data_IF_544968342816
#
_entry.id   IF_544968342816
#
_cell.length_a   1.000
_cell.length_b   1.000
_cell.length_c   1.000
_cell.angle_alpha   90.00
_cell.angle_beta   90.00
_cell.angle_gamma   90.00
#
_symmetry.space_group_name_H-M   'P 1'
#
loop_
_entity.id
_entity.type
_entity.pdbx_description
1 polymer ?
#
# COMPACT_ATOMS: atom_id res chain seq x y z
N UNK A 1 22.26 -15.91 -7.98
CA UNK A 1 21.75 -14.87 -7.49
C UNK A 1 20.01 -14.60 -8.15
N UNK A 2 18.61 -14.96 -7.23
CA UNK A 2 17.48 -14.53 -7.29
C UNK A 2 17.08 -13.14 -7.62
N UNK A 3 16.25 -12.83 -8.35
CA UNK A 3 15.47 -11.61 -8.49
C UNK A 3 14.12 -11.44 -8.29
N UNK A 4 13.25 -10.93 -7.58
CA UNK A 4 11.99 -10.88 -7.73
C UNK A 4 11.45 -9.06 -7.48
N UNK A 5 10.42 -9.12 -8.71
CA UNK A 5 10.35 -7.66 -9.07
C UNK A 5 8.75 -7.43 -9.37
N UNK A 6 8.48 -6.76 -8.04
CA UNK A 6 7.07 -6.20 -8.21
C UNK A 6 6.59 -5.20 -8.80
N UNK A 7 6.35 -4.74 -10.05
CA UNK A 7 6.25 -3.94 -10.96
C UNK A 7 4.72 -3.02 -10.73
N UNK A 8 4.32 -2.71 -9.82
CA UNK A 8 3.25 -2.00 -9.51
C UNK A 8 3.27 -0.42 -10.30
N UNK A 9 1.61 0.11 -10.29
CA UNK A 9 1.33 1.32 -10.67
C UNK A 9 2.15 2.73 -10.83
N UNK A 10 2.57 2.43 -9.02
CA UNK A 10 3.50 3.32 -8.57
C UNK A 10 5.07 3.42 -8.50
N UNK A 11 4.71 2.37 -7.49
CA UNK A 11 6.23 1.65 -7.22
C UNK A 11 6.80 0.50 -8.03
N UNK A 12 7.67 0.56 -7.95
CA UNK A 12 8.92 -1.21 -7.91
C UNK A 12 9.43 -1.53 -7.01
N UNK A 13 9.10 -2.54 -6.79
CA UNK A 13 9.49 -3.15 -5.59
C UNK A 13 10.53 -4.63 -6.26
N UNK A 14 11.75 -4.55 -5.78
CA UNK A 14 13.04 -5.37 -6.15
C UNK A 14 13.33 -6.09 -4.87
N UNK A 15 13.16 -7.61 -4.45
CA UNK A 15 14.14 -8.19 -3.81
C UNK A 15 15.33 -9.11 -4.30
N UNK A 16 16.42 -9.04 -4.07
CA UNK A 16 17.33 -10.03 -4.54
C UNK A 16 17.82 -11.07 -3.36
N UNK A 17 17.82 -12.01 -3.48
CA UNK A 17 18.38 -13.31 -2.67
C UNK A 17 19.89 -13.72 -3.12
N UNK A 18 20.79 -13.41 -2.29
CA UNK A 18 22.24 -14.27 -2.70
C UNK A 18 22.67 -14.28 -1.51
N UNK A 19 23.01 -16.28 -1.93
CA UNK A 19 23.56 -16.85 -0.28
C UNK A 19 22.27 -16.99 0.54
N UNK A 20 21.31 -16.93 0.87
CA UNK A 20 20.07 -17.12 1.50
C UNK A 20 19.97 -16.09 2.05
N UNK A 21 20.93 -14.73 1.94
CA UNK A 21 20.05 -13.57 2.39
C UNK A 21 19.28 -12.62 1.18
N UNK A 22 18.60 -11.84 1.91
CA UNK A 22 17.49 -11.19 0.80
C UNK A 22 17.60 -9.82 1.74
N UNK A 23 17.71 -8.58 0.30
CA UNK A 23 18.30 -7.58 -0.06
C UNK A 23 16.67 -6.73 -0.40
N UNK A 24 15.90 -5.58 0.05
CA UNK A 24 15.03 -5.01 -0.66
C UNK A 24 15.30 -3.75 -0.86
N UNK A 25 14.65 -3.32 -1.85
CA UNK A 25 14.57 -1.74 -2.57
C UNK A 25 13.31 -1.48 -3.13
N UNK A 26 13.13 -0.29 -3.14
CA UNK A 26 12.03 0.08 -4.13
C UNK A 26 12.69 1.53 -4.84
N UNK A 27 11.78 1.74 -6.07
CA UNK A 27 11.82 2.52 -7.47
C UNK A 27 10.79 3.46 -7.61
N UNK A 28 10.13 4.41 -7.93
CA UNK A 28 9.39 5.19 -9.05
C UNK A 28 9.07 3.70 -9.97
N UNK A 29 7.87 4.08 -10.38
CA UNK A 29 7.11 3.44 -11.25
C UNK A 29 7.95 4.37 -12.98
N UNK A 30 8.42 5.33 -12.25
CA UNK A 30 8.94 6.69 -13.78
C UNK A 30 10.17 6.19 -13.94
N UNK A 31 10.46 5.61 -12.97
CA UNK A 31 12.25 4.95 -13.26
C UNK A 31 12.36 3.58 -14.02
N UNK A 32 11.02 2.74 -14.62
CA UNK A 32 11.41 1.84 -14.97
C UNK A 32 12.49 1.20 -16.15
N UNK A 33 12.55 2.41 -16.77
CA UNK A 33 13.89 1.94 -17.95
C UNK A 33 15.32 2.00 -17.19
N UNK A 34 15.48 2.88 -16.21
CA UNK A 34 16.56 2.24 -15.14
C UNK A 34 16.59 1.17 -14.46
N UNK A 35 15.38 0.64 -14.29
CA UNK A 35 14.95 -0.38 -13.20
C UNK A 35 15.72 -1.62 -14.49
N UNK A 36 15.05 -1.99 -15.90
CA UNK A 36 15.46 -2.57 -16.89
C UNK A 36 16.61 -2.70 -17.26
N UNK A 37 17.51 -1.28 -17.57
CA UNK A 37 18.76 -1.32 -17.56
C UNK A 37 19.73 -1.69 -16.75
N UNK A 38 19.70 -1.71 -15.49
CA UNK A 38 20.18 -2.57 -14.01
C UNK A 38 19.74 -4.21 -14.46
N UNK A 39 18.54 -4.41 -14.26
CA UNK A 39 18.29 -5.91 -14.41
C UNK A 39 19.34 -6.51 -15.35
N UNK A 40 19.20 -5.54 -16.92
CA UNK A 40 20.10 -6.14 -17.84
C UNK A 40 21.54 -6.58 -17.73
N UNK A 41 22.06 -5.54 -16.44
CA UNK A 41 22.97 -5.80 -16.18
C UNK A 41 23.96 -6.85 -15.35
N UNK A 42 22.95 -7.67 -14.48
CA UNK A 42 22.72 -8.32 -13.43
C UNK A 42 23.00 -10.00 -13.87
N UNK A 43 24.34 -10.70 -13.61
CA UNK A 43 24.67 -11.93 -14.13
C UNK A 43 23.25 -12.76 -12.65
N UNK A 44 22.45 -12.92 -13.16
CA UNK A 44 21.66 -13.42 -13.07
C UNK A 44 20.63 -14.05 -13.78
N UNK A 45 19.67 -15.82 -13.89
CA UNK A 45 19.42 -16.90 -14.58
C UNK A 45 18.12 -16.96 -13.84
N UNK A 46 17.68 -15.88 -12.95
CA UNK A 46 16.13 -16.32 -12.82
C UNK A 46 15.41 -15.01 -12.09
N UNK A 47 14.85 -14.30 -12.89
CA UNK A 47 14.65 -13.24 -12.35
C UNK A 47 12.66 -13.38 -12.60
N UNK A 48 12.06 -13.11 -11.52
CA UNK A 48 10.52 -13.42 -11.62
C UNK A 48 9.89 -12.19 -11.24
N UNK A 49 9.33 -11.85 -12.21
CA UNK A 49 7.96 -10.68 -12.18
C UNK A 49 7.05 -11.01 -12.23
N UNK A 50 6.30 -9.53 -11.18
CA UNK A 50 4.74 -9.28 -10.66
C UNK A 50 4.25 -8.23 -10.99
N UNK A 51 3.50 -8.17 -11.08
CA UNK A 51 2.40 -6.09 -10.84
C UNK A 51 2.22 -6.06 -12.48
N UNK A 52 1.40 -4.79 -11.99
CA UNK A 52 0.76 -4.33 -13.70
C UNK A 52 1.95 -4.22 -14.91
N UNK A 53 2.67 -3.76 -14.67
CA UNK A 53 3.68 -3.67 -15.40
C UNK A 53 4.79 -4.10 -15.80
N UNK A 54 5.06 -5.89 -14.99
CA UNK A 54 5.75 -6.79 -15.46
C UNK A 54 6.15 -7.61 -17.03
N UNK A 55 4.66 -7.19 -17.69
CA UNK A 55 4.74 -7.30 -18.91
C UNK A 55 6.05 -6.58 -19.51
N UNK A 56 6.19 -5.16 -19.81
CA UNK A 56 7.07 -3.95 -19.66
C UNK A 56 8.65 -4.46 -19.55
N UNK A 57 8.40 -4.77 -18.81
CA UNK A 57 9.98 -5.14 -18.36
C UNK A 57 10.58 -6.36 -19.03
N UNK A 58 9.18 -7.71 -18.80
CA UNK A 58 9.40 -8.87 -19.55
C UNK A 58 9.79 -8.71 -20.96
N UNK A 59 9.76 -7.95 -21.53
CA UNK A 59 9.42 -7.65 -23.35
C UNK A 59 10.52 -7.19 -23.34
N UNK A 60 11.74 -6.46 -22.34
CA UNK A 60 13.12 -5.73 -22.60
C UNK A 60 14.27 -6.23 -21.73
N UNK A 61 13.62 -7.67 -21.44
CA UNK A 61 14.93 -8.27 -21.04
C UNK A 61 15.64 -9.28 -21.50
N UNK A 62 17.00 -8.99 -21.35
CA UNK A 62 17.59 -9.69 -22.24
C UNK A 62 17.92 -11.08 -22.00
N UNK A 63 17.41 -12.11 -20.80
CA UNK A 63 17.61 -12.73 -19.82
C UNK A 63 16.09 -14.10 -19.84
N UNK A 64 16.05 -15.02 -19.32
CA UNK A 64 15.23 -15.95 -18.63
C UNK A 64 14.41 -15.31 -17.17
N UNK A 65 13.25 -14.79 -18.01
CA UNK A 65 12.26 -14.35 -17.02
C UNK A 65 11.03 -15.36 -17.07
N UNK A 66 10.11 -15.24 -15.18
CA UNK A 66 9.35 -15.48 -15.47
C UNK A 66 7.96 -14.55 -15.20
N UNK A 67 6.84 -14.27 -15.29
CA UNK A 67 5.64 -13.86 -14.80
C UNK A 67 5.15 -14.30 -14.20
N UNK A 68 4.33 -13.67 -13.14
CA UNK A 68 3.14 -14.84 -12.07
C UNK A 68 2.20 -13.29 -11.92
N UNK A 69 1.17 -13.91 -11.41
CA UNK A 69 0.07 -13.37 -11.25
C UNK A 69 0.42 -12.62 -10.09
N UNK A 70 -0.76 -11.06 -9.62
CA UNK A 70 0.59 -10.52 -8.31
C UNK A 70 -0.49 -10.94 -7.41
N UNK A 71 -1.39 -11.64 -7.38
CA UNK A 71 -2.17 -11.74 -5.99
C UNK A 71 -1.57 -13.21 -5.30
N UNK A 72 -1.35 -13.92 -6.90
CA UNK A 72 -0.74 -15.06 -6.09
C UNK A 72 0.76 -15.03 -5.66
N UNK A 73 1.43 -14.36 -6.40
CA UNK A 73 2.60 -13.74 -5.65
C UNK A 73 2.89 -13.36 -4.34
N UNK A 74 1.43 -12.14 -4.18
CA UNK A 74 1.39 -11.74 -2.77
C UNK A 74 1.12 -12.59 -1.43
N UNK A 75 0.31 -13.58 -2.02
CA UNK A 75 -0.28 -14.69 -0.80
C UNK A 75 0.66 -15.57 -0.47
N UNK A 76 1.49 -16.01 -1.54
CA UNK A 76 2.53 -16.95 -1.45
C UNK A 76 3.34 -16.12 -0.30
N UNK A 77 4.22 -14.34 -0.95
CA UNK A 77 5.13 -13.90 -0.16
C UNK A 77 5.19 -13.70 1.07
N UNK A 78 3.38 -13.77 1.91
CA UNK A 78 3.00 -13.43 2.80
C UNK A 78 2.94 -15.29 3.60
N UNK A 79 2.49 -15.75 2.79
CA UNK A 79 2.69 -17.36 3.38
C UNK A 79 4.30 -17.37 4.00
N UNK A 80 5.11 -17.26 3.41
CA UNK A 80 6.95 -17.03 3.47
C UNK A 80 7.14 -16.80 4.81
N UNK A 81 6.23 -15.19 4.75
CA UNK A 81 6.94 -13.73 5.94
C UNK A 81 6.08 -14.54 7.36
N UNK A 82 4.83 -15.41 7.02
CA UNK A 82 4.13 -15.79 8.70
C UNK A 82 5.11 -17.05 9.34
N UNK A 83 5.62 -18.12 7.63
CA UNK A 83 6.01 -19.00 8.39
C UNK A 83 7.21 -18.84 9.28
N UNK A 84 8.34 -17.87 8.42
CA UNK A 84 9.55 -17.17 8.93
C UNK A 84 9.21 -16.49 10.34
N UNK A 85 8.23 -16.47 11.17
CA UNK A 85 7.55 -15.54 12.16
C UNK A 85 7.33 -16.58 12.93
N UNK A 86 7.04 -17.58 12.50
CA UNK A 86 6.59 -18.97 13.59
C UNK A 86 5.34 -19.31 13.63
N UNK A 87 4.16 -18.18 12.57
CA UNK A 87 2.61 -18.04 12.11
C UNK A 87 2.56 -19.13 11.21
N UNK A 88 1.80 -20.37 11.44
CA UNK A 88 1.45 -21.11 11.07
C UNK A 88 -0.49 -21.35 10.66
N UNK A 89 -0.73 -20.79 9.59
CA UNK A 89 -2.43 -20.35 9.38
C UNK A 89 -2.82 -21.50 8.36
N UNK A 90 -4.03 -22.49 8.56
CA UNK A 90 -4.61 -22.73 7.91
C UNK A 90 -5.47 -22.08 6.96
N UNK A 91 -6.30 -20.99 7.71
CA UNK A 91 -7.62 -20.19 6.66
C UNK A 91 -7.20 -18.91 7.57
N UNK A 92 -6.64 -18.01 6.57
CA UNK A 92 -6.93 -16.51 6.77
C UNK A 92 -7.40 -15.68 6.25
N UNK A 93 -7.93 -14.33 6.68
CA UNK A 93 -8.17 -13.09 5.33
C UNK A 93 -6.43 -11.86 5.48
N UNK A 94 -6.71 -11.68 4.15
CA UNK A 94 -5.16 -10.72 3.89
C UNK A 94 -5.88 -9.65 3.64
N UNK A 95 -5.11 -7.93 3.92
CA UNK A 95 -5.02 -6.95 2.90
C UNK A 95 -4.37 -6.81 2.70
N UNK A 96 -4.25 -6.72 1.16
CA UNK A 96 -3.13 -6.03 0.23
C UNK A 96 -3.31 -4.74 -0.01
N UNK A 97 -2.49 -3.55 0.77
CA UNK A 97 -2.85 -2.16 0.62
C UNK A 97 -1.67 -1.56 -0.29
N UNK A 98 -2.30 -1.30 -1.78
CA UNK A 98 -1.37 -1.14 -2.54
C UNK A 98 -1.54 0.62 -2.88
N UNK A 99 -2.04 0.88 -4.64
CA UNK A 99 -2.33 1.87 -5.37
C UNK A 99 -3.87 1.82 -4.31
N UNK A 100 -4.38 1.00 -4.45
CA UNK A 100 -5.71 0.16 -4.10
C UNK A 100 -5.85 -0.27 -2.64
N UNK A 101 -7.12 -0.92 -2.37
CA UNK A 101 -6.55 -1.64 -1.22
C UNK A 101 -7.33 -3.07 -1.73
N UNK A 102 -7.19 -4.19 -1.57
CA UNK A 102 -7.85 -5.56 -1.47
C UNK A 102 -7.89 -6.40 -0.50
N UNK A 103 -8.52 -7.26 -0.56
CA UNK A 103 -8.96 -7.94 0.86
C UNK A 103 -9.20 -9.99 0.09
N UNK A 104 -8.38 -10.49 0.29
CA UNK A 104 -7.99 -12.31 0.12
C UNK A 104 -8.01 -12.83 1.11
N UNK A 105 -8.92 -13.75 0.64
CA UNK A 105 -8.91 -15.33 1.59
C UNK A 105 -7.91 -15.72 1.18
N UNK A 106 -7.10 -17.10 1.47
CA UNK A 106 -6.38 -17.71 1.83
C UNK A 106 -6.64 -19.02 2.93
N UNK A 107 -6.30 -20.33 2.09
CA UNK A 107 -6.51 -21.94 2.91
C UNK A 107 -5.10 -22.43 2.98
N UNK A 108 -4.11 -21.40 2.28
CA UNK A 108 -3.11 -22.13 2.12
C UNK A 108 -2.35 -22.79 1.49
N UNK A 109 -3.17 -22.97 0.44
CA UNK A 109 -3.09 -23.84 -1.11
C UNK A 109 -3.85 -23.30 -2.09
N UNK A 110 -4.52 -22.57 -1.92
CA UNK A 110 -5.35 -21.69 -3.35
C UNK A 110 -5.63 -19.95 -2.27
N UNK A 111 -5.31 -18.68 -2.89
CA UNK A 111 -6.19 -17.58 -2.60
C UNK A 111 -7.28 -17.05 -3.93
N UNK A 112 -8.29 -15.98 -3.05
CA UNK A 112 -8.85 -15.80 -3.57
C UNK A 112 -9.35 -14.44 -3.20
N UNK A 113 -9.44 -13.46 -4.42
CA UNK A 113 -9.42 -11.94 -3.88
C UNK A 113 -11.45 -12.51 -3.86
N UNK A 114 -11.71 -11.95 -2.19
CA UNK A 114 -13.17 -11.67 -2.09
C UNK A 114 -13.57 -10.25 -1.80
N UNK A 115 -13.05 -9.52 -2.14
CA UNK A 115 -13.05 -7.88 -2.14
C UNK A 115 -12.24 -6.66 -2.47
N UNK A 116 -12.39 -5.87 -2.58
CA UNK A 116 -11.75 -4.37 -2.47
C UNK A 116 -12.07 -2.85 -3.16
N UNK A 117 -10.93 -1.98 -2.62
CA UNK A 117 -12.05 -0.38 -2.72
C UNK A 117 -11.26 -0.16 -3.42
N UNK A 118 -10.96 1.01 -3.93
CA UNK A 118 -10.29 2.49 -4.49
C UNK A 118 -9.44 3.34 -3.35
N UNK A 119 -9.50 3.00 -2.32
CA UNK A 119 -9.21 3.52 -1.13
C UNK A 119 -7.46 3.13 -1.06
N UNK A 120 -6.27 3.93 -1.25
CA UNK A 120 -5.03 3.05 -0.94
C UNK A 120 -4.26 4.62 -0.77
N UNK A 121 -2.74 3.98 -1.49
CA UNK A 121 -2.13 5.08 -1.89
C UNK A 121 -1.84 5.61 -2.57
N UNK A 122 -3.03 5.86 -4.04
CA UNK A 122 -3.52 6.63 -4.98
C UNK A 122 -4.35 7.45 -4.81
N UNK A 123 -5.23 7.49 -3.66
CA UNK A 123 -6.08 8.78 -3.10
C UNK A 123 -5.47 9.13 -2.07
N UNK A 124 -4.34 8.63 -1.28
CA UNK A 124 -3.57 9.42 -0.20
C UNK A 124 -2.75 10.34 -1.18
N UNK A 125 -2.28 10.32 -2.28
CA UNK A 125 -1.86 10.92 -3.06
C UNK A 125 -2.17 11.80 -3.68
N UNK A 126 -3.29 11.36 -4.81
CA UNK A 126 -4.70 12.11 -5.05
C UNK A 126 -5.15 13.14 -4.27
N UNK A 127 -6.00 12.57 -3.15
CA UNK A 127 -6.40 13.88 -2.78
C UNK A 127 -6.17 14.79 -1.58
N UNK A 128 -4.60 14.16 -1.39
CA UNK A 128 -3.52 15.40 -0.50
C UNK A 128 -3.46 16.05 -1.65
N UNK A 129 -2.66 15.78 -2.70
CA UNK A 129 -2.40 17.06 -3.88
C UNK A 129 -3.67 18.10 -4.01
N UNK A 130 -4.80 17.47 -4.23
CA UNK A 130 -6.07 18.46 -4.06
C UNK A 130 -6.48 19.38 -3.24
N UNK A 131 -6.57 18.73 -2.12
CA UNK A 131 -6.74 19.43 -1.09
C UNK A 131 -5.30 20.45 -0.61
N UNK A 132 -4.14 20.25 -0.48
CA UNK A 132 -2.70 21.03 -0.15
C UNK A 132 -2.09 21.56 -1.59
N UNK A 133 -2.23 20.84 -2.37
CA UNK A 133 -1.23 21.17 -3.90
C UNK A 133 0.33 20.31 -3.48
N UNK A 134 0.51 19.55 -2.10
CA UNK A 134 1.32 18.81 -1.75
C UNK A 134 1.52 17.18 -3.07
N UNK A 135 2.75 17.35 -4.03
CA UNK A 135 2.66 16.29 -4.37
C UNK A 135 3.73 14.89 -3.99
N UNK A 136 4.44 15.56 -3.22
CA UNK A 136 5.54 14.57 -2.66
C UNK A 136 5.04 13.60 -1.34
N UNK A 137 4.88 12.00 -1.70
CA UNK A 137 4.26 11.35 -0.74
C UNK A 137 4.35 11.47 0.50
N UNK A 138 6.27 11.60 0.75
CA UNK A 138 6.82 11.75 2.57
C UNK A 138 6.48 12.93 2.90
N UNK A 139 6.33 13.89 1.87
CA UNK A 139 6.06 15.23 2.13
C UNK A 139 4.91 15.44 3.14
N UNK A 140 3.67 14.63 2.54
CA UNK A 140 2.14 14.31 2.56
C UNK A 140 2.09 13.98 4.04
N UNK A 141 2.91 12.80 4.41
CA UNK A 141 3.10 11.84 5.31
C UNK A 141 3.60 12.36 6.72
N UNK A 142 4.42 13.31 6.60
CA UNK A 142 5.50 14.06 7.16
C UNK A 142 4.02 15.09 7.85
N UNK A 143 3.37 16.05 6.85
CA UNK A 143 2.74 17.03 6.82
C UNK A 143 1.35 16.61 8.05
N UNK A 144 0.80 15.36 7.50
CA UNK A 144 -0.36 14.68 8.45
C UNK A 144 -0.28 14.38 9.86
N UNK A 145 0.85 14.21 9.94
CA UNK A 145 1.50 13.84 11.23
C UNK A 145 1.34 14.70 12.27
N UNK A 146 1.45 16.28 12.45
CA UNK A 146 1.28 17.37 12.74
C UNK A 146 -0.40 18.09 13.14
N UNK A 147 -1.55 17.12 12.35
CA UNK A 147 -2.88 17.82 12.34
C UNK A 147 -3.61 17.23 13.13
N UNK A 148 -5.16 17.56 13.18
CA UNK A 148 -5.77 17.93 14.45
C UNK A 148 -6.85 17.03 13.34
N UNK A 149 -7.51 15.71 13.09
CA UNK A 149 -8.31 14.93 12.55
C UNK A 149 -9.68 14.98 13.09
N UNK A 150 -9.73 15.32 14.13
CA UNK A 150 -10.84 15.69 15.33
C UNK A 150 -11.58 16.67 14.70
N UNK A 151 -10.92 17.64 14.27
CA UNK A 151 -12.22 18.42 13.63
C UNK A 151 -12.19 18.49 12.18
N UNK A 152 -12.19 17.52 11.42
CA UNK A 152 -12.10 16.79 10.17
C UNK A 152 -12.38 15.76 10.03
N UNK A 153 -12.58 14.64 10.80
CA UNK A 153 -13.15 13.60 11.00
C UNK A 153 -14.12 13.65 11.60
N UNK A 154 -15.61 12.79 11.53
CA UNK A 154 -16.64 12.74 12.61
C UNK A 154 -16.57 11.55 13.14
N UNK A 155 -15.76 11.18 14.31
CA UNK A 155 -15.61 10.44 15.37
C UNK A 155 -16.93 10.22 15.77
N UNK A 156 -17.26 8.62 16.45
CA UNK A 156 -18.42 7.96 17.03
C UNK A 156 -18.86 9.06 17.95
N UNK A 157 -17.27 9.03 19.02
CA UNK A 157 -18.11 10.01 20.41
C UNK A 157 -18.66 11.40 20.17
N UNK A 158 -18.49 12.36 19.06
CA UNK A 158 -19.38 13.32 18.55
C UNK A 158 -20.21 13.02 18.05
N UNK A 159 -21.48 11.95 18.23
CA UNK A 159 -22.08 11.44 17.65
C UNK A 159 -22.80 11.20 18.98
N UNK A 160 -22.36 10.13 19.77
CA UNK A 160 -22.76 9.69 21.12
C UNK A 160 -22.73 10.69 22.40
N UNK A 161 -21.75 12.16 22.04
CA UNK A 161 -21.41 13.22 23.08
C UNK A 161 -21.90 12.54 24.50
N UNK A 162 -22.28 12.41 25.43
CA UNK A 162 -22.65 12.48 26.78
C UNK A 162 -23.06 11.06 27.14
N UNK A 163 -23.42 10.20 25.76
CA UNK A 163 -23.74 8.52 25.83
C UNK A 163 -22.82 7.63 25.54
N UNK A 164 -22.81 6.79 26.39
CA UNK A 164 -22.06 5.68 25.99
C UNK A 164 -22.11 4.83 25.13
N UNK A 165 -21.18 5.15 23.94
CA UNK A 165 -20.73 4.51 22.48
C UNK A 165 -20.94 2.58 22.70
N UNK A 166 -21.45 1.85 22.06
CA UNK A 166 -21.47 0.66 21.77
C UNK A 166 -20.06 -0.14 20.91
N UNK A 167 -19.05 0.78 20.82
CA UNK A 167 -18.20 0.76 20.05
C UNK A 167 -16.99 1.95 20.19
N UNK A 168 -15.44 1.48 20.73
CA UNK A 168 -14.91 2.76 20.48
C UNK A 168 -15.12 4.02 20.00
N UNK A 169 -15.03 5.07 20.69
CA UNK A 169 -15.55 6.26 20.63
C UNK A 169 -14.50 6.90 19.68
N UNK A 170 -13.41 6.58 19.33
CA UNK A 170 -12.29 7.14 18.38
C UNK A 170 -12.34 6.62 17.45
N UNK A 171 -12.75 5.52 17.25
CA UNK A 171 -13.12 5.10 15.62
C UNK A 171 -14.14 6.41 15.02
N UNK A 172 -13.86 6.36 13.35
CA UNK A 172 -14.18 7.06 12.75
C UNK A 172 -15.45 6.86 12.68
N UNK A 173 -16.57 7.77 12.25
CA UNK A 173 -17.74 7.48 11.58
C UNK A 173 -17.81 7.89 10.67
N UNK A 174 -17.14 8.89 9.99
CA UNK A 174 -17.31 9.59 8.87
C UNK A 174 -16.01 10.07 7.57
N UNK A 175 -15.73 9.70 7.44
CA UNK A 175 -13.98 11.13 7.14
C UNK A 175 -14.41 12.61 6.13
N UNK A 176 -14.13 13.36 6.71
CA UNK A 176 -14.46 14.88 6.40
C UNK A 176 -15.74 14.92 6.98
N UNK A 177 -16.67 14.02 7.74
CA UNK A 177 -18.01 14.61 8.63
C UNK A 177 -17.91 15.55 9.24
N UNK A 178 -16.78 15.95 10.16
CA UNK A 178 -16.94 17.15 11.37
C UNK A 178 -17.08 18.82 10.64
N UNK A 179 -16.15 18.48 9.27
CA UNK A 179 -16.08 19.74 8.63
C UNK A 179 -16.95 20.75 8.58
N UNK A 180 -18.37 20.15 8.83
CA UNK A 180 -19.37 21.20 8.41
C UNK A 180 -20.11 21.86 10.28
N UNK A 181 -18.94 20.88 10.96
CA UNK A 181 -19.71 21.59 12.58
C UNK A 181 -18.58 22.66 13.35
N UNK A 182 -17.80 22.95 12.24
CA UNK A 182 -16.25 23.78 12.40
C UNK A 182 -16.40 24.72 10.92
N UNK A 183 -17.39 25.04 10.70
CA UNK A 183 -17.36 25.92 9.62
C UNK A 183 -16.67 27.39 9.94
N UNK A 184 -16.51 27.83 10.75
CA UNK A 184 -16.26 29.21 11.61
C UNK A 184 -14.41 29.02 11.27
N UNK A 185 -13.95 28.18 11.82
CA UNK A 185 -12.50 27.57 11.69
C UNK A 185 -11.90 27.25 10.51
N UNK A 186 -10.30 27.89 10.65
CA UNK A 186 -9.57 27.90 9.30
C UNK A 186 -8.79 26.54 9.56
N UNK A 187 -8.73 25.13 8.58
CA UNK A 187 -8.38 24.02 8.47
C UNK A 187 -6.69 24.27 7.29
N UNK A 188 -5.49 24.11 8.49
CA UNK A 188 -4.73 24.27 7.90
C UNK A 188 -4.26 22.61 6.50
N UNK A 189 -3.22 22.68 5.80
CA UNK A 189 -3.18 21.64 5.93
C UNK A 189 -2.35 20.32 6.39
N UNK A 190 -1.73 20.38 7.51
CA UNK A 190 -1.86 19.43 7.97
C UNK A 190 -3.43 18.66 8.75
N UNK A 191 -4.01 19.54 9.55
CA UNK A 191 -5.07 18.98 9.45
C UNK A 191 -5.85 18.12 8.65
N UNK A 192 -5.86 19.07 7.22
CA UNK A 192 -6.70 18.32 6.45
C UNK A 192 -6.11 16.85 5.67
N UNK A 193 -4.90 16.80 5.67
CA UNK A 193 -4.15 15.50 5.67
C UNK A 193 -4.32 14.66 6.62
N UNK A 194 -4.51 14.94 7.88
CA UNK A 194 -4.31 14.12 9.46
C UNK A 194 -6.12 13.44 8.77
N UNK A 195 -6.23 13.11 8.19
CA UNK A 195 -7.18 12.28 8.01
C UNK A 195 -7.12 10.82 7.91
N UNK A 196 -7.97 9.78 8.48
CA UNK A 196 -7.80 8.31 8.26
C UNK A 196 -7.44 7.96 7.28
N UNK A 197 -7.47 8.13 6.30
CA UNK A 197 -6.72 8.11 5.12
C UNK A 197 -5.21 6.94 5.72
N UNK A 198 -4.24 8.20 6.67
CA UNK A 198 -2.63 7.65 6.94
C UNK A 198 -2.77 6.70 7.67
N UNK A 199 -3.96 6.61 8.68
CA UNK A 199 -4.14 5.40 9.42
C UNK A 199 -4.58 4.31 8.97
N UNK A 200 -5.00 4.09 7.75
CA UNK A 200 -4.91 2.67 6.78
C UNK A 200 -4.24 1.82 7.60
#
# INVERSE_FOLDING_TARGET
MKIGVDAGGTLIKIVQEKNGERTYSTRLTTEIEEVIQWLNQQDCNNINLTGGQAAIINEQLNCESRVFVEFDAAAKGLEILLEEQGHFLDDYIFTNVGTGTSLHFSNGKAQKRVGGIGTGGGMIQGLGYLLTGISNYKQLTDTAQNGNRDIIDLKVKHIYKDSEPPISGDLTAANFGNVLHHLDESFTDADKLALSLIHI
#
